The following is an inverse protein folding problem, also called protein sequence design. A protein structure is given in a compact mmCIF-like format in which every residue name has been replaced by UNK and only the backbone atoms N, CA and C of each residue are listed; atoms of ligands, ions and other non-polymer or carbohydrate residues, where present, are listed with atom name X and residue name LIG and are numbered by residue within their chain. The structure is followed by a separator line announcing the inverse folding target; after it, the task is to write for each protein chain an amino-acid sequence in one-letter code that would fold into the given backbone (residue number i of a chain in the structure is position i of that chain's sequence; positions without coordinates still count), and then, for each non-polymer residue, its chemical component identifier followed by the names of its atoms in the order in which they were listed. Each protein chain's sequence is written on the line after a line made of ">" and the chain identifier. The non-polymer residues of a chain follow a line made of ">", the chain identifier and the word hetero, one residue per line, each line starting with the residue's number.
data_IF_077327378433
#
_entry.id   IF_077327378433
#
_cell.length_a   1.000
_cell.length_b   1.000
_cell.length_c   1.000
_cell.angle_alpha   90.00
_cell.angle_beta   90.00
_cell.angle_gamma   90.00
#
_symmetry.space_group_name_H-M   'P 1'
#
loop_
_entity.id
_entity.type
_entity.pdbx_description
1 polymer ?
#
# COMPACT_ATOMS: atom_id res chain seq x y z
N UNK A 1 -15.92 -61.56 4.78
CA UNK A 1 -15.75 -60.11 4.90
C UNK A 1 -16.45 -60.01 3.33
N UNK A 2 -17.54 -59.36 3.78
CA UNK A 2 -18.75 -58.94 2.09
C UNK A 2 -18.07 -57.53 1.89
N UNK A 3 -17.80 -58.33 0.47
CA UNK A 3 -16.94 -56.87 -0.25
C UNK A 3 -17.57 -55.67 -0.45
N UNK A 4 -19.15 -55.69 -0.27
CA UNK A 4 -20.00 -54.68 -0.20
C UNK A 4 -19.20 -53.74 0.87
N UNK A 5 -19.18 -54.55 2.04
CA UNK A 5 -18.78 -53.39 3.15
C UNK A 5 -16.96 -52.97 3.27
N UNK A 6 -15.93 -53.82 2.80
CA UNK A 6 -15.15 -53.23 2.19
C UNK A 6 -15.19 -51.97 1.35
N UNK A 7 -15.46 -52.13 0.44
CA UNK A 7 -15.90 -50.94 -0.48
C UNK A 7 -16.44 -49.63 0.56
N UNK A 8 -17.31 -49.98 0.72
CA UNK A 8 -17.84 -48.15 1.48
C UNK A 8 -17.25 -48.02 2.57
N UNK A 9 -16.17 -49.26 3.18
CA UNK A 9 -15.02 -48.38 4.37
C UNK A 9 -14.04 -47.66 3.65
N UNK A 10 -13.35 -48.43 1.92
CA UNK A 10 -12.78 -47.63 1.62
C UNK A 10 -13.45 -45.60 1.21
N UNK A 11 -14.48 -46.07 0.37
CA UNK A 11 -15.08 -44.89 -0.29
C UNK A 11 -15.20 -43.90 0.81
N UNK A 12 -15.52 -44.58 2.56
CA UNK A 12 -15.77 -43.52 3.47
C UNK A 12 -14.32 -42.92 4.04
N UNK A 13 -13.65 -43.85 3.92
CA UNK A 13 -12.26 -43.31 4.38
C UNK A 13 -11.47 -42.54 3.34
N UNK A 14 -11.84 -42.56 2.05
CA UNK A 14 -11.37 -42.03 0.91
C UNK A 14 -12.29 -40.26 0.86
N UNK A 15 -13.56 -40.03 1.31
CA UNK A 15 -14.36 -38.75 1.64
C UNK A 15 -13.56 -38.00 2.49
N UNK A 16 -13.30 -38.83 3.17
CA UNK A 16 -12.73 -37.81 5.50
C UNK A 16 -11.56 -37.76 4.41
N UNK A 17 -10.53 -38.43 4.28
CA UNK A 17 -9.08 -37.96 3.83
C UNK A 17 -9.66 -36.62 2.91
N UNK A 18 -10.29 -37.02 2.01
CA UNK A 18 -10.62 -35.73 0.98
C UNK A 18 -11.39 -34.24 1.55
N UNK A 19 -12.37 -34.37 2.23
CA UNK A 19 -12.33 -33.24 3.34
C UNK A 19 -11.22 -32.91 4.20
N UNK A 20 -10.97 -33.44 4.87
CA UNK A 20 -9.75 -32.95 5.42
C UNK A 20 -8.65 -32.25 5.13
N UNK A 21 -8.22 -33.00 3.66
CA UNK A 21 -7.20 -32.43 2.59
C UNK A 21 -8.11 -30.91 2.42
N UNK A 22 -9.16 -30.57 2.09
CA UNK A 22 -10.04 -29.50 1.64
C UNK A 22 -9.93 -28.69 2.64
N UNK A 23 -10.32 -28.96 3.73
CA UNK A 23 -10.69 -28.25 4.71
C UNK A 23 -9.05 -27.63 5.47
N UNK A 24 -8.02 -28.33 5.03
CA UNK A 24 -6.64 -28.07 5.27
C UNK A 24 -5.96 -27.03 4.59
N UNK A 25 -6.56 -26.97 2.87
CA UNK A 25 -5.97 -26.24 2.13
C UNK A 25 -6.91 -24.96 2.40
N UNK A 26 -8.31 -24.60 2.91
CA UNK A 26 -8.75 -23.63 3.48
C UNK A 26 -8.13 -22.76 4.54
N UNK A 27 -8.05 -23.67 5.18
CA UNK A 27 -7.38 -23.02 6.54
C UNK A 27 -5.91 -22.67 5.98
N UNK A 28 -4.88 -22.85 5.06
CA UNK A 28 -3.79 -22.45 4.69
C UNK A 28 -4.08 -21.06 4.12
N UNK A 29 -4.63 -21.39 2.92
CA UNK A 29 -5.42 -19.67 2.49
C UNK A 29 -5.93 -19.09 2.99
N UNK A 30 -6.53 -19.37 4.21
CA UNK A 30 -6.89 -18.10 4.79
C UNK A 30 -5.65 -17.71 5.56
N UNK A 31 -4.76 -18.49 6.35
CA UNK A 31 -3.16 -17.80 7.14
C UNK A 31 -2.76 -16.86 5.89
N UNK A 32 -2.87 -17.65 4.59
CA UNK A 32 -1.93 -16.59 3.94
C UNK A 32 -2.61 -15.31 3.30
N UNK A 33 -3.83 -15.26 3.67
CA UNK A 33 -4.42 -14.00 3.08
C UNK A 33 -4.28 -12.94 4.15
N UNK A 34 -4.49 -13.81 5.44
CA UNK A 34 -4.07 -12.74 6.49
C UNK A 34 -3.17 -12.05 6.51
N UNK A 35 -1.74 -13.10 6.44
CA UNK A 35 -0.40 -12.83 6.55
C UNK A 35 -0.14 -11.37 4.94
N UNK A 36 -0.33 -11.89 3.89
CA UNK A 36 -0.30 -10.80 2.63
C UNK A 36 -1.18 -9.33 3.15
N UNK A 37 -2.31 -9.64 3.99
CA UNK A 37 -2.68 -8.18 4.45
C UNK A 37 -2.26 -7.33 5.14
N UNK A 38 -2.08 -7.90 6.73
CA UNK A 38 -1.08 -7.59 7.54
C UNK A 38 0.21 -6.53 6.64
N UNK A 39 1.05 -7.14 5.65
CA UNK A 39 1.89 -6.92 5.00
C UNK A 39 1.39 -5.40 3.91
N UNK A 40 0.21 -5.29 3.77
CA UNK A 40 -0.27 -4.75 2.29
C UNK A 40 -0.70 -2.98 4.00
N UNK A 41 -1.06 -3.42 5.21
CA UNK A 41 -1.65 -2.84 6.08
C UNK A 41 -0.26 -2.03 6.41
N UNK A 42 1.04 -2.66 6.97
CA UNK A 42 2.09 -1.87 6.91
C UNK A 42 2.28 -1.14 5.62
N UNK A 43 2.60 -1.41 4.51
CA UNK A 43 2.95 -0.86 3.36
C UNK A 43 1.99 0.38 3.47
N UNK A 44 0.57 0.72 3.30
CA UNK A 44 -0.41 1.59 3.53
C UNK A 44 -0.08 2.91 4.47
N UNK A 45 1.32 2.57 5.48
CA UNK A 45 1.63 3.40 6.43
C UNK A 45 2.75 4.14 5.92
N UNK A 46 3.61 3.52 5.25
CA UNK A 46 4.51 3.90 4.25
C UNK A 46 4.01 4.77 3.35
N UNK A 47 3.00 4.80 2.79
CA UNK A 47 2.55 5.19 1.66
C UNK A 47 1.81 6.55 2.52
N UNK A 48 1.36 6.20 3.23
CA UNK A 48 0.57 7.62 3.89
C UNK A 48 1.74 8.47 4.70
N UNK A 49 2.57 8.27 5.55
CA UNK A 49 4.13 9.03 5.69
C UNK A 49 4.48 9.42 4.54
N UNK A 50 4.86 8.66 3.33
CA UNK A 50 5.21 9.81 2.09
C UNK A 50 4.67 11.00 1.87
N UNK A 51 2.81 10.58 2.02
CA UNK A 51 2.27 11.37 1.68
C UNK A 51 2.04 12.37 2.58
N UNK A 52 2.31 12.68 4.29
CA UNK A 52 2.18 13.57 5.10
C UNK A 52 3.31 14.10 4.51
N UNK A 53 4.36 13.58 4.63
CA UNK A 53 6.23 14.08 4.32
C UNK A 53 5.77 15.41 3.03
N UNK A 54 5.25 14.59 1.73
CA UNK A 54 4.80 16.01 0.54
C UNK A 54 4.19 16.74 0.90
N UNK A 55 2.97 16.59 1.94
CA UNK A 55 1.89 17.50 2.18
C UNK A 55 2.79 18.48 2.75
N UNK A 56 3.29 18.07 3.89
CA UNK A 56 4.41 18.86 5.19
C UNK A 56 5.14 19.91 4.23
N UNK A 57 5.89 19.44 2.81
CA UNK A 57 6.53 20.32 1.96
C UNK A 57 5.29 21.34 1.52
N UNK A 58 4.74 20.89 0.72
CA UNK A 58 3.77 21.61 -0.07
C UNK A 58 2.98 22.94 1.04
N UNK A 59 2.65 22.71 2.02
CA UNK A 59 2.18 23.49 3.14
C UNK A 59 3.24 24.62 3.05
N UNK A 60 4.21 23.73 3.69
CA UNK A 60 5.49 24.90 3.87
C UNK A 60 5.34 25.64 2.92
N UNK A 61 5.53 25.77 1.49
CA UNK A 61 5.44 26.65 0.33
C UNK A 61 4.79 27.36 0.28
N UNK A 62 3.30 26.97 0.99
CA UNK A 62 2.30 27.82 0.77
C UNK A 62 2.12 28.78 1.62
N UNK A 63 3.02 28.29 2.62
CA UNK A 63 2.83 29.68 3.96
C UNK A 63 4.21 30.74 3.88
N UNK A 64 5.21 29.93 2.92
CA UNK A 64 6.13 30.87 3.07
C UNK A 64 6.22 32.45 2.43
N UNK A 65 7.58 32.84 2.41
CA UNK A 65 7.42 34.17 1.53
C UNK A 65 7.74 34.01 0.26
N UNK A 66 7.75 35.62 -0.35
CA UNK A 66 7.65 35.27 -1.72
C UNK A 66 9.11 35.55 -1.96
N UNK A 67 10.13 35.67 -1.59
CA UNK A 67 12.07 35.15 -1.39
C UNK A 67 12.07 34.21 -0.96
N UNK A 68 11.35 33.43 -0.22
CA UNK A 68 11.80 31.77 0.17
C UNK A 68 11.28 31.33 -1.83
N UNK A 69 9.88 31.64 -1.63
CA UNK A 69 9.09 30.63 -3.04
C UNK A 69 10.04 30.91 -4.13
N UNK A 70 10.84 32.15 -4.50
CA UNK A 70 11.47 32.66 -5.21
C UNK A 70 12.74 31.87 -5.22
N UNK A 71 13.72 31.66 -3.89
CA UNK A 71 14.60 30.72 -3.56
C UNK A 71 14.88 28.97 -3.84
N UNK A 72 13.58 29.07 -3.37
CA UNK A 72 13.13 27.68 -3.63
C UNK A 72 12.92 26.98 -5.44
N UNK A 73 12.26 27.81 -6.02
CA UNK A 73 12.35 28.10 -7.16
C UNK A 73 13.32 28.08 -8.30
N UNK A 74 14.30 28.94 -7.91
CA UNK A 74 15.80 29.18 -8.26
C UNK A 74 17.45 28.49 -8.03
N UNK A 75 16.86 27.96 -6.88
CA UNK A 75 18.21 27.24 -6.21
C UNK A 75 17.38 25.18 -5.89
N UNK A 76 18.11 24.67 -7.12
CA UNK A 76 18.15 23.16 -7.07
C UNK A 76 18.48 22.35 -5.81
N UNK A 77 19.29 22.74 -5.31
CA UNK A 77 19.87 22.82 -3.75
C UNK A 77 19.00 23.34 -2.45
N UNK A 78 17.87 23.71 -2.89
CA UNK A 78 17.04 24.03 -1.66
C UNK A 78 16.60 22.84 -0.97
N UNK A 79 16.66 23.12 0.27
CA UNK A 79 16.11 21.89 0.93
C UNK A 79 14.83 21.07 0.92
N UNK A 80 14.13 21.69 0.72
CA UNK A 80 12.32 21.11 0.13
C UNK A 80 12.98 20.65 -1.35
N UNK A 81 13.36 20.71 -2.18
CA UNK A 81 13.62 19.95 -3.68
C UNK A 81 14.40 18.79 -3.22
N UNK A 82 15.27 19.07 -2.03
CA UNK A 82 16.14 17.91 -1.84
C UNK A 82 14.74 16.64 -1.36
N UNK A 83 14.55 17.02 -0.40
CA UNK A 83 12.60 16.23 0.30
C UNK A 83 11.81 15.79 -0.54
N UNK A 84 11.39 16.22 -1.88
CA UNK A 84 10.78 16.17 -2.76
C UNK A 84 11.25 14.98 -2.82
N UNK A 85 12.79 15.12 -3.76
CA UNK A 85 13.12 13.98 -4.54
C UNK A 85 13.19 13.00 -3.78
N UNK A 86 13.73 12.74 -2.00
CA UNK A 86 13.80 11.91 -1.48
C UNK A 86 12.58 10.49 -1.44
N UNK A 87 11.05 11.90 -1.59
CA UNK A 87 9.81 11.03 -1.55
C UNK A 87 9.25 10.46 -2.45
N UNK A 88 9.69 11.53 -3.62
CA UNK A 88 9.39 10.98 -5.24
C UNK A 88 10.17 9.47 -5.34
N UNK A 89 11.53 9.36 -4.94
CA UNK A 89 11.89 8.40 -5.13
C UNK A 89 11.93 6.42 -4.84
N UNK A 90 11.43 6.89 -2.91
CA UNK A 90 10.95 6.29 -2.30
C UNK A 90 9.53 5.54 -2.66
N UNK A 91 8.37 6.98 -2.60
CA UNK A 91 6.83 6.46 -3.31
C UNK A 91 7.13 5.82 -4.70
N UNK A 92 8.20 5.85 -5.67
CA UNK A 92 8.32 5.36 -6.53
C UNK A 92 8.45 3.52 -6.25
N UNK A 93 9.75 3.41 -5.59
CA UNK A 93 10.18 1.92 -5.04
C UNK A 93 8.71 1.09 -4.33
N UNK A 94 7.94 1.98 -3.30
CA UNK A 94 6.90 1.69 -3.04
C UNK A 94 6.07 1.04 -3.73
N UNK A 95 5.23 2.00 -5.02
CA UNK A 95 4.51 1.73 -6.20
C UNK A 95 4.80 0.31 -7.00
N UNK A 96 5.78 0.53 -7.49
CA UNK A 96 7.08 -1.07 -8.02
C UNK A 96 6.47 -2.23 -7.05
N UNK A 97 6.93 -1.93 -6.12
CA UNK A 97 6.72 -3.43 -5.27
C UNK A 97 5.24 -3.40 -5.01
N UNK A 98 4.10 -2.40 -4.65
CA UNK A 98 3.03 -3.20 -4.69
C UNK A 98 2.46 -3.65 -6.02
N UNK A 99 2.92 -2.73 -7.14
CA UNK A 99 2.33 -3.06 -8.31
C UNK A 99 2.84 -5.16 -9.18
N UNK A 100 4.09 -5.51 -8.59
CA UNK A 100 4.79 -6.28 -8.88
C UNK A 100 4.18 -7.48 -7.11
N UNK A 101 3.85 -7.42 -6.35
CA UNK A 101 3.66 -7.98 -5.11
C UNK A 101 2.87 -9.50 -5.85
N UNK A 102 3.48 -10.56 -5.56
CA UNK A 102 2.02 -11.89 -5.85
C UNK A 102 1.17 -11.79 -4.67
N UNK A 103 0.07 -11.57 -5.22
CA UNK A 103 -0.74 -11.28 -4.12
C UNK A 103 -2.40 -12.64 -4.32
N UNK A 104 -3.01 -13.05 -3.39
CA UNK A 104 -3.73 -13.39 -3.55
C UNK A 104 -5.13 -12.41 -4.27
N UNK A 105 -5.83 -13.45 -5.16
CA UNK A 105 -6.47 -12.15 -5.99
C UNK A 105 -7.54 -10.80 -4.99
N UNK A 106 -8.14 -11.72 -3.82
CA UNK A 106 -8.77 -10.66 -3.36
C UNK A 106 -8.39 -9.52 -2.81
N UNK A 107 -6.44 -9.73 -2.43
CA UNK A 107 -5.98 -8.32 -1.82
C UNK A 107 -5.31 -7.81 -3.51
N UNK A 108 -5.49 -7.59 -5.00
CA UNK A 108 -4.99 -7.04 -5.54
C UNK A 108 -5.59 -5.64 -5.81
N UNK A 109 -6.74 -5.65 -5.32
CA UNK A 109 -7.44 -4.07 -5.58
C UNK A 109 -6.92 -3.21 -4.52
N UNK A 110 -6.46 -3.64 -3.54
CA UNK A 110 -6.46 -3.16 -1.94
C UNK A 110 -4.52 -3.01 -2.95
N UNK A 111 -3.55 -3.59 -3.19
CA UNK A 111 -2.78 -3.17 -4.18
C UNK A 111 -2.50 -2.09 -4.64
N UNK A 112 -3.20 -2.08 -5.69
CA UNK A 112 -3.69 -1.00 -7.15
C UNK A 112 -3.95 0.13 -6.48
N UNK A 113 -4.68 -0.02 -5.34
CA UNK A 113 -5.21 1.33 -4.56
C UNK A 113 -3.53 1.91 -4.11
N UNK A 114 -3.41 1.05 -3.37
CA UNK A 114 -2.32 1.83 -2.80
C UNK A 114 -0.56 2.22 -3.92
N UNK A 115 -0.54 1.42 -4.68
CA UNK A 115 0.43 2.05 -5.88
C UNK A 115 0.17 3.17 -6.42
N UNK A 116 -1.12 3.05 -7.19
CA UNK A 116 -1.49 4.61 -7.46
C UNK A 116 -1.32 5.53 -6.82
N UNK A 117 -2.32 5.39 -5.30
CA UNK A 117 -1.40 6.70 -4.34
C UNK A 117 0.35 6.81 -4.24
N UNK A 118 0.91 5.95 -3.96
CA UNK A 118 2.26 5.72 -4.20
C UNK A 118 2.75 6.99 -5.33
N UNK A 119 2.54 6.18 -6.67
CA UNK A 119 2.80 6.62 -8.23
C UNK A 119 2.78 7.89 -8.29
N UNK A 120 1.30 8.22 -7.54
CA UNK A 120 0.55 9.88 -7.82
C UNK A 120 1.71 10.87 -6.59
N UNK A 121 2.08 10.23 -5.85
CA UNK A 121 2.51 10.58 -4.70
C UNK A 121 4.25 11.30 -5.63
N UNK A 122 4.95 10.07 -5.95
CA UNK A 122 5.75 10.12 -6.69
C UNK A 122 6.23 11.15 -7.85
N UNK A 123 5.24 11.05 -8.71
CA UNK A 123 4.71 11.74 -10.01
C UNK A 123 4.66 13.64 -9.71
N UNK A 124 4.45 13.57 -8.81
CA UNK A 124 3.76 14.88 -8.20
C UNK A 124 4.83 15.95 -7.78
N UNK A 125 5.55 14.72 -6.65
CA UNK A 125 7.10 15.43 -5.92
C UNK A 125 7.83 15.66 -7.06
N UNK A 126 8.07 14.95 -8.01
CA UNK A 126 9.10 14.31 -9.30
C UNK A 126 9.08 15.98 -10.08
N UNK A 127 7.71 15.84 -10.58
CA UNK A 127 7.69 17.16 -11.39
C UNK A 127 8.05 18.12 -10.81
N UNK A 128 7.69 18.46 -9.88
CA UNK A 128 8.33 19.63 -8.56
C UNK A 128 9.50 20.18 -8.59
N UNK A 129 10.14 18.53 -8.74
CA UNK A 129 11.64 18.72 -7.93
C UNK A 129 12.42 18.79 -9.29
N UNK A 130 11.77 18.49 -10.58
CA UNK A 130 12.86 18.81 -11.56
C UNK A 130 12.39 19.62 -12.68
N UNK A 131 11.55 20.06 -12.14
CA UNK A 131 10.99 21.98 -12.68
C UNK A 131 12.07 22.98 -12.40
N UNK A 132 12.34 23.93 -13.39
CA UNK A 132 13.37 24.68 -13.15
C UNK A 132 12.65 26.14 -13.02
N UNK A 133 13.17 27.35 -11.79
CA UNK A 133 12.42 28.22 -12.03
C UNK A 133 10.98 28.56 -12.05
N UNK A 134 10.12 29.30 -12.54
CA UNK A 134 9.11 29.69 -13.02
C UNK A 134 7.81 28.21 -13.13
N UNK A 135 8.00 27.51 -13.61
CA UNK A 135 7.37 26.34 -14.13
C UNK A 135 7.61 25.51 -12.65
N UNK A 136 8.60 25.56 -11.38
CA UNK A 136 8.48 24.86 -10.46
C UNK A 136 7.53 25.57 -9.32
N UNK A 137 7.29 26.86 -9.77
CA UNK A 137 5.86 27.01 -8.69
C UNK A 137 4.46 27.00 -9.85
N UNK A 138 4.49 26.76 -11.19
CA UNK A 138 3.22 26.45 -11.44
C UNK A 138 2.97 24.22 -10.90
N UNK A 139 4.40 23.92 -11.14
CA UNK A 139 3.67 22.55 -10.78
C UNK A 139 3.41 22.61 -9.37
N UNK A 140 3.74 23.58 -8.11
CA UNK A 140 3.68 23.16 -6.85
C UNK A 140 1.74 23.72 -7.04
N UNK A 141 1.63 24.56 -7.55
CA UNK A 141 -0.33 24.98 -7.66
C UNK A 141 -0.95 24.06 -8.44
N UNK A 142 -0.23 23.84 -9.51
CA UNK A 142 -1.34 22.44 -9.97
C UNK A 142 -0.99 20.41 -9.38
N UNK A 143 -0.56 20.92 -7.74
CA UNK A 143 -0.80 19.57 -6.41
C UNK A 143 -1.84 19.07 -6.65
N UNK A 144 -2.18 18.15 -6.42
CA UNK A 144 -3.71 17.34 -6.48
C UNK A 144 -3.84 16.19 -5.20
N UNK A 145 -3.72 17.07 -4.02
CA UNK A 145 -3.44 16.33 -2.94
C UNK A 145 -4.93 15.79 -2.44
N UNK A 146 -6.16 16.14 -2.53
CA UNK A 146 -7.20 15.81 -2.74
C UNK A 146 -7.15 14.04 -3.60
N UNK A 147 -7.05 14.21 -4.58
CA UNK A 147 -7.00 13.35 -5.61
C UNK A 147 -5.74 11.92 -5.05
N UNK A 148 -5.02 12.28 -4.75
CA UNK A 148 -4.20 11.04 -3.76
C UNK A 148 -4.76 10.62 -2.65
N UNK A 149 -5.57 11.49 -1.80
CA UNK A 149 -5.96 10.86 -0.70
C UNK A 149 -7.35 10.15 -0.83
N UNK A 150 -7.91 10.36 -2.07
CA UNK A 150 -9.12 9.46 -2.35
C UNK A 150 -8.52 8.21 -2.51
N UNK A 151 -7.41 7.34 -3.31
CA UNK A 151 -6.49 6.21 -2.86
C UNK A 151 -6.49 5.28 -1.71
N UNK A 152 -6.04 6.56 -0.97
CA UNK A 152 -5.62 6.02 0.49
C UNK A 152 -6.98 5.67 1.13
N UNK A 153 -8.09 6.37 0.83
CA UNK A 153 -9.55 6.41 1.85
C UNK A 153 -9.89 4.84 1.06
N UNK A 154 -10.06 4.80 -0.22
CA UNK A 154 -10.15 3.60 -1.15
C UNK A 154 -9.50 2.85 -0.12
N UNK A 155 -8.20 2.33 -0.45
CA UNK A 155 -7.24 1.26 0.25
C UNK A 155 -7.86 1.24 1.82
N UNK A 156 -7.71 1.98 2.88
CA UNK A 156 -8.69 1.84 3.97
C UNK A 156 -9.99 1.59 4.38
N UNK A 157 -10.86 1.55 3.32
CA UNK A 157 -12.35 1.17 3.33
C UNK A 157 -11.96 -0.25 2.89
N UNK A 158 -11.24 -0.95 1.99
CA UNK A 158 -10.90 -1.73 1.67
C UNK A 158 -10.12 -3.05 3.03
N UNK A 159 -8.97 -2.30 3.61
CA UNK A 159 -8.60 -2.28 4.48
C UNK A 159 -9.64 -2.92 5.79
N UNK A 160 -10.21 -1.75 6.04
CA UNK A 160 -12.01 -2.50 6.85
C UNK A 160 -12.36 -3.48 6.59
N UNK A 161 -13.26 -3.38 5.75
CA UNK A 161 -13.97 -4.86 4.70
C UNK A 161 -12.94 -5.75 5.23
N UNK A 162 -11.99 -6.34 4.53
CA UNK A 162 -11.13 -7.27 4.37
C UNK A 162 -10.52 -7.64 5.92
N UNK A 163 -10.53 -6.99 6.93
CA UNK A 163 -10.14 -7.10 8.28
C UNK A 163 -11.24 -7.88 8.80
N UNK A 164 -12.64 -7.70 8.78
CA UNK A 164 -13.91 -8.40 9.06
C UNK A 164 -13.83 -9.47 8.51
N UNK A 165 -13.81 -9.81 7.07
CA UNK A 165 -14.14 -10.48 6.59
C UNK A 165 -13.39 -11.68 7.08
N UNK A 166 -11.97 -11.65 7.28
CA UNK A 166 -11.10 -12.25 7.71
C UNK A 166 -10.67 -12.49 9.14
N UNK A 167 -11.49 -11.93 9.80
CA UNK A 167 -11.64 -11.51 11.39
C UNK A 167 -10.04 -11.64 11.85
N UNK A 168 -9.54 -10.25 11.43
CA UNK A 168 -7.90 -9.90 12.14
C UNK A 168 -8.18 -8.62 12.94
N UNK A 169 -8.04 -9.30 14.11
CA UNK A 169 -7.62 -8.27 15.45
C UNK A 169 -7.13 -7.28 15.17
N UNK A 170 -7.15 -6.12 15.86
CA UNK A 170 -6.18 -4.97 15.90
C UNK A 170 -5.35 -5.31 16.59
N UNK A 171 -4.95 -6.04 17.56
CA UNK A 171 -3.31 -6.34 18.50
C UNK A 171 -2.04 -7.23 17.74
N UNK A 172 -2.98 -7.50 16.05
CA UNK A 172 -1.77 -8.27 15.93
C UNK A 172 -1.14 -7.58 14.21
N UNK A 173 -1.60 -5.94 14.37
CA UNK A 173 -1.20 -4.78 13.49
C UNK A 173 -0.12 -4.63 13.96
N UNK A 174 0.15 -4.14 15.03
CA UNK A 174 0.76 -3.50 16.29
C UNK A 174 1.92 -4.33 16.63
N UNK A 175 1.81 -5.79 16.97
CA UNK A 175 2.66 -6.80 17.56
C UNK A 175 4.03 -7.64 16.26
N UNK A 176 3.50 -7.10 14.96
CA UNK A 176 4.43 -7.51 14.23
C UNK A 176 5.65 -7.67 14.00
N UNK A 177 6.50 -6.84 14.54
CA UNK A 177 7.63 -6.50 14.58
C UNK A 177 8.81 -7.18 15.59
N UNK A 178 8.67 -8.13 16.08
CA UNK A 178 9.01 -8.75 17.17
C UNK A 178 9.37 -10.62 16.59
N UNK A 179 8.89 -11.17 16.33
CA UNK A 179 9.24 -12.28 15.73
C UNK A 179 9.63 -13.02 14.26
N UNK A 180 10.54 -12.58 14.03
CA UNK A 180 11.56 -13.21 13.15
C UNK A 180 12.83 -13.21 13.28
#
# INVERSE_FOLDING_TARGET
>A
MDRALTIVLLAALAAIVLAGVVVGALLLWRRTVKRYLITLIGRREGVRAGLDSFAAVVKRLADASDGDLIAFALDDGHEDRKALREVASRMRVDAIELATMPLPKELIPLADDLSDAAELVAEQAEAISEATGPATLDQLAAVDLPGIRRYLDSADAAIAHLKGKYRLEDDVVYGGGLYI
#
